data_IF_223048886957
#
_entry.id   IF_223048886957
#
_cell.length_a   1.000
_cell.length_b   1.000
_cell.length_c   1.000
_cell.angle_alpha   90.00
_cell.angle_beta   90.00
_cell.angle_gamma   90.00
#
_symmetry.space_group_name_H-M   'P 1'
#
loop_
_entity.id
_entity.type
_entity.pdbx_description
1 polymer ?
#
# COMPACT_ATOMS: atom_id res chain seq x y z
N UNK A 1 -11.16 15.79 -11.43
CA UNK A 1 -10.88 14.42 -11.73
C UNK A 1 -11.74 13.44 -10.89
N UNK A 2 -12.57 13.45 -10.45
CA UNK A 2 -13.96 12.69 -10.19
C UNK A 2 -14.27 12.36 -12.11
N UNK A 3 -14.93 13.45 -12.59
CA UNK A 3 -15.18 13.65 -14.16
C UNK A 3 -14.61 12.97 -15.20
N UNK A 4 -12.88 12.64 -14.75
CA UNK A 4 -11.86 12.12 -15.49
C UNK A 4 -11.82 10.43 -15.32
N UNK A 5 -12.31 10.07 -14.65
CA UNK A 5 -12.13 9.03 -14.18
C UNK A 5 -12.56 7.90 -13.27
N UNK A 6 -13.76 9.05 -12.37
CA UNK A 6 -14.87 8.06 -11.28
C UNK A 6 -14.84 8.14 -10.24
N UNK A 7 -13.06 7.93 -9.96
CA UNK A 7 -12.20 8.05 -8.55
C UNK A 7 -11.68 8.95 -8.27
N UNK A 8 -11.20 8.59 -7.34
CA UNK A 8 -10.57 10.18 -6.36
C UNK A 8 -9.27 10.13 -6.04
N UNK A 9 -8.17 11.39 -5.91
CA UNK A 9 -7.12 11.75 -5.72
C UNK A 9 -6.96 11.14 -3.89
N UNK A 10 -6.19 10.12 -3.96
CA UNK A 10 -5.71 9.34 -2.46
C UNK A 10 -4.08 9.74 -2.07
N UNK A 11 -3.09 10.10 -3.16
CA UNK A 11 -2.22 10.68 -2.97
C UNK A 11 -2.00 11.41 -2.07
N UNK A 12 -0.71 11.25 -1.10
CA UNK A 12 -0.54 12.09 0.37
C UNK A 12 0.71 12.06 0.68
N UNK A 13 1.01 13.22 -0.14
CA UNK A 13 2.73 13.57 -0.52
C UNK A 13 2.43 15.25 -0.11
N UNK A 14 4.24 15.58 -0.04
CA UNK A 14 4.23 17.07 0.20
C UNK A 14 6.01 17.24 -0.52
N UNK A 15 6.26 18.01 -1.23
CA UNK A 15 7.17 18.58 -1.32
C UNK A 15 7.62 20.41 -1.07
N UNK A 16 8.65 19.77 -0.71
CA UNK A 16 9.02 21.46 -0.31
C UNK A 16 10.40 22.30 -0.74
N UNK A 17 10.57 23.25 -1.46
CA UNK A 17 11.74 23.91 -1.72
C UNK A 17 12.67 23.16 -3.16
N UNK A 18 11.76 22.11 -3.61
CA UNK A 18 12.12 21.04 -4.57
C UNK A 18 13.08 19.99 -3.92
N UNK A 19 13.79 20.21 -2.34
CA UNK A 19 14.73 19.56 -1.49
C UNK A 19 14.18 18.53 -0.32
N UNK A 20 13.17 18.75 0.21
CA UNK A 20 12.31 17.96 0.67
C UNK A 20 11.26 17.39 0.69
N UNK A 21 10.84 16.13 1.36
CA UNK A 21 9.80 15.89 0.94
C UNK A 21 9.05 14.62 1.82
N UNK A 22 7.81 14.86 2.25
CA UNK A 22 7.19 13.25 2.88
C UNK A 22 6.04 12.66 1.57
N UNK A 23 6.04 11.69 1.59
CA UNK A 23 5.25 10.19 1.34
C UNK A 23 4.69 9.16 2.50
N UNK A 24 3.68 9.38 2.13
CA UNK A 24 3.07 7.82 3.18
C UNK A 24 1.54 8.15 3.11
N UNK A 25 0.74 7.21 4.31
CA UNK A 25 -0.78 6.92 4.04
C UNK A 25 -0.51 8.70 4.97
N UNK A 26 -0.38 9.09 5.47
CA UNK A 26 -1.43 10.38 6.54
C UNK A 26 -1.34 11.84 5.19
N UNK A 27 -2.67 11.60 5.38
CA UNK A 27 -3.51 13.01 5.33
C UNK A 27 -3.20 14.40 6.15
N UNK A 28 -3.55 15.44 5.24
CA UNK A 28 -3.50 16.27 6.14
C UNK A 28 -4.90 16.65 6.36
N UNK A 29 -5.73 15.87 7.37
CA UNK A 29 -6.98 16.13 8.34
C UNK A 29 -6.84 15.78 9.50
N UNK A 30 -7.59 16.30 10.32
CA UNK A 30 -7.58 15.80 11.34
C UNK A 30 -7.60 14.81 12.17
N UNK A 31 -8.58 13.80 11.29
CA UNK A 31 -8.41 12.40 11.62
C UNK A 31 -6.84 11.63 11.73
N UNK A 32 -5.92 12.18 10.53
CA UNK A 32 -4.57 11.83 10.31
C UNK A 32 -3.64 12.00 11.96
N UNK A 33 -4.52 13.29 12.57
CA UNK A 33 -3.78 13.79 14.50
C UNK A 33 -4.14 12.33 14.82
N UNK A 34 -5.86 12.40 15.23
CA UNK A 34 -5.87 12.07 16.73
C UNK A 34 -6.49 10.49 16.60
N UNK A 35 -7.09 10.10 14.63
CA UNK A 35 -8.11 8.69 14.84
C UNK A 35 -7.53 8.08 13.84
N UNK A 36 -6.60 8.26 13.40
CA UNK A 36 -5.44 7.08 12.53
C UNK A 36 -4.11 7.30 12.61
N UNK A 37 -3.99 5.47 12.91
CA UNK A 37 -2.64 5.54 12.63
C UNK A 37 -2.16 5.40 11.35
N UNK A 38 -1.32 6.10 10.94
CA UNK A 38 -0.74 6.19 9.55
C UNK A 38 0.94 6.06 9.90
N UNK A 39 1.74 5.17 8.49
CA UNK A 39 2.67 5.85 8.27
C UNK A 39 3.70 6.61 7.02
N UNK A 40 4.50 6.94 6.91
CA UNK A 40 5.48 7.36 5.98
C UNK A 40 6.80 8.06 6.46
N UNK A 41 7.32 8.65 5.46
CA UNK A 41 8.84 8.75 5.66
C UNK A 41 8.88 9.72 5.00
N UNK A 42 10.08 10.95 5.67
CA UNK A 42 10.11 12.14 5.27
C UNK A 42 11.84 11.96 4.71
N UNK A 43 12.18 12.99 3.90
CA UNK A 43 13.41 12.69 3.02
C UNK A 43 13.94 14.04 2.87
N UNK A 44 15.26 14.19 3.90
CA UNK A 44 15.40 15.53 3.62
C UNK A 44 16.97 16.06 2.90
N UNK A 45 16.83 17.17 2.45
CA UNK A 45 18.41 16.79 1.07
C UNK A 45 18.14 15.86 0.34
N UNK A 46 17.79 15.63 -0.63
CA UNK A 46 17.24 15.03 -1.40
C UNK A 46 16.88 15.44 -2.95
N UNK A 47 17.82 16.65 -3.41
CA UNK A 47 16.61 17.28 -4.69
C UNK A 47 16.21 16.36 -5.69
N UNK A 48 17.20 14.78 -5.73
CA UNK A 48 17.40 14.58 -7.12
C UNK A 48 15.59 13.43 -6.92
N UNK A 49 15.36 13.21 -5.76
CA UNK A 49 14.34 12.16 -5.97
C UNK A 49 12.90 13.31 -6.14
N UNK A 50 12.86 14.55 -5.11
CA UNK A 50 11.88 15.45 -4.76
C UNK A 50 11.90 15.92 -5.96
N UNK A 51 12.60 16.12 -6.93
CA UNK A 51 12.30 16.92 -8.62
C UNK A 51 11.21 15.45 -8.76
N UNK A 52 11.87 14.19 -8.77
CA UNK A 52 11.16 13.28 -9.63
C UNK A 52 9.64 13.08 -9.42
N UNK A 53 9.70 13.71 -7.55
CA UNK A 53 8.15 13.35 -6.91
C UNK A 53 7.42 14.69 -7.35
N UNK A 54 8.21 16.11 -7.70
CA UNK A 54 7.87 17.51 -7.62
C UNK A 54 6.81 17.43 -9.93
N UNK A 55 7.41 16.92 -10.27
CA UNK A 55 6.35 16.04 -11.16
C UNK A 55 5.12 15.26 -11.00
N UNK A 56 5.26 14.87 -10.62
CA UNK A 56 3.85 13.76 -10.16
C UNK A 56 3.08 15.12 -9.92
N UNK A 57 3.73 15.79 -8.78
CA UNK A 57 2.31 16.87 -8.36
C UNK A 57 2.40 17.80 -9.59
N UNK A 58 3.20 18.21 -10.34
CA UNK A 58 2.73 18.76 -11.67
C UNK A 58 1.92 18.37 -12.61
N UNK A 59 1.86 17.15 -12.69
CA UNK A 59 0.97 16.45 -13.50
C UNK A 59 -0.85 16.13 -12.84
N UNK A 60 -0.48 16.41 -11.51
CA UNK A 60 -1.61 16.02 -10.29
C UNK A 60 -2.57 17.87 -10.50
N UNK A 61 -1.60 18.33 -10.31
CA UNK A 61 -1.64 20.01 -10.96
C UNK A 61 -2.79 20.74 -12.31
N UNK A 62 -2.04 19.76 -12.99
CA UNK A 62 -2.44 19.92 -14.45
C UNK A 62 -3.72 19.47 -14.70
N UNK A 63 -3.96 18.38 -13.87
CA UNK A 63 -5.29 17.74 -14.19
C UNK A 63 -6.12 18.75 -13.68
N UNK A 64 -6.55 19.20 -12.63
CA UNK A 64 -7.39 20.46 -12.06
C UNK A 64 -7.94 21.07 -13.29
N UNK A 65 -7.52 22.28 -14.34
CA UNK A 65 -7.26 22.47 -15.45
C UNK A 65 -7.63 22.40 -16.65
N UNK A 66 -8.22 20.56 -16.53
CA UNK A 66 -8.04 19.42 -17.65
C UNK A 66 -9.81 19.02 -18.06
N UNK A 67 -10.48 18.92 -18.80
CA UNK A 67 -11.72 18.51 -19.09
C UNK A 67 -11.69 16.73 -19.86
N UNK A 68 -10.34 16.66 -20.76
CA UNK A 68 -10.38 15.51 -21.20
C UNK A 68 -8.24 15.33 -20.71
N UNK A 69 -8.61 13.87 -20.79
CA UNK A 69 -6.85 13.33 -20.79
C UNK A 69 -6.23 13.48 -21.93
N UNK A 70 -5.17 14.32 -22.06
CA UNK A 70 -4.46 14.08 -23.35
C UNK A 70 -3.82 12.83 -23.79
N UNK A 71 -3.49 12.39 -24.96
CA UNK A 71 -3.41 10.93 -25.50
C UNK A 71 -1.49 10.92 -25.37
N UNK A 72 -1.13 11.58 -25.18
CA UNK A 72 0.16 11.86 -24.82
C UNK A 72 0.56 12.76 -23.50
N UNK A 73 1.45 12.87 -22.77
CA UNK A 73 1.92 13.85 -21.76
C UNK A 73 3.02 14.05 -22.12
N UNK A 74 3.36 15.43 -21.23
CA UNK A 74 4.52 16.29 -22.19
C UNK A 74 5.42 15.65 -21.10
N UNK A 75 6.98 16.10 -22.30
CA UNK A 75 8.14 15.35 -22.26
C UNK A 75 8.67 15.73 -20.71
N UNK A 76 8.30 16.84 -19.96
CA UNK A 76 8.21 17.94 -19.29
C UNK A 76 7.85 17.04 -18.00
N UNK A 77 7.14 16.02 -18.24
CA UNK A 77 6.76 15.02 -17.12
C UNK A 77 6.86 13.66 -16.83
N UNK A 78 8.09 13.34 -18.44
CA UNK A 78 8.42 11.70 -17.93
C UNK A 78 9.03 12.27 -16.54
N UNK A 79 9.18 10.92 -16.28
CA UNK A 79 10.42 10.16 -15.16
C UNK A 79 11.53 10.12 -15.60
N UNK A 80 12.24 10.60 -13.93
CA UNK A 80 14.00 10.78 -14.20
C UNK A 80 14.14 9.23 -13.59
N UNK A 81 13.45 8.41 -12.71
CA UNK A 81 13.38 7.55 -12.36
C UNK A 81 12.72 6.16 -12.26
N UNK A 82 13.08 4.71 -12.36
CA UNK A 82 11.99 3.88 -12.94
C UNK A 82 12.56 2.18 -12.04
N UNK A 83 11.80 1.54 -12.34
CA UNK A 83 12.35 0.52 -11.88
C UNK A 83 13.48 -0.31 -12.35
N UNK A 84 13.55 0.35 -13.21
CA UNK A 84 15.00 -0.88 -14.47
C UNK A 84 16.37 0.53 -14.28
N UNK A 85 15.84 1.77 -14.02
CA UNK A 85 16.64 2.67 -14.07
C UNK A 85 16.41 3.66 -12.71
N UNK A 86 17.02 2.95 -11.69
CA UNK A 86 16.70 3.93 -10.29
C UNK A 86 17.71 4.38 -10.12
N UNK A 87 17.24 5.31 -8.70
CA UNK A 87 17.82 6.34 -8.05
C UNK A 87 18.96 5.51 -7.65
N UNK A 88 20.49 5.81 -7.28
CA UNK A 88 21.24 5.33 -6.59
C UNK A 88 21.67 6.42 -5.56
N UNK A 89 21.35 5.99 -4.52
CA UNK A 89 21.61 7.59 -2.95
C UNK A 89 21.90 6.28 -1.82
N UNK A 90 22.15 7.73 -0.74
CA UNK A 90 22.71 7.04 0.68
C UNK A 90 21.70 7.52 1.65
N UNK A 91 20.70 6.32 2.12
CA UNK A 91 19.89 7.09 3.32
C UNK A 91 20.13 6.35 4.40
N UNK A 92 20.65 7.03 5.46
CA UNK A 92 20.98 6.83 7.08
C UNK A 92 22.27 6.48 6.51
N UNK A 93 22.86 6.69 6.02
CA UNK A 93 24.42 6.20 5.13
C UNK A 93 24.30 4.85 4.70
N UNK A 94 23.56 4.33 4.50
CA UNK A 94 23.00 3.44 3.91
C UNK A 94 23.21 3.38 2.46
N UNK A 95 23.24 2.61 1.33
CA UNK A 95 23.49 2.52 -0.38
C UNK A 95 21.82 1.62 -0.09
N UNK A 96 21.19 2.91 -1.11
CA UNK A 96 20.20 2.82 -1.45
C UNK A 96 19.63 2.71 -2.89
N UNK A 97 18.63 2.36 -3.64
CA UNK A 97 17.83 2.65 -4.59
C UNK A 97 16.65 2.80 -4.62
N UNK A 98 16.06 3.95 -5.21
CA UNK A 98 15.09 4.50 -4.82
C UNK A 98 14.17 4.77 -6.30
N UNK A 99 12.77 4.83 -6.53
CA UNK A 99 11.88 5.17 -7.92
C UNK A 99 10.62 5.55 -7.28
N UNK A 100 9.65 6.61 -8.00
CA UNK A 100 7.98 6.08 -7.63
C UNK A 100 7.39 5.49 -8.65
N UNK A 101 6.61 4.94 -8.22
CA UNK A 101 5.12 4.77 -8.88
C UNK A 101 4.06 5.55 -9.12
N UNK A 102 3.24 5.07 -9.68
CA UNK A 102 1.92 5.62 -9.83
C UNK A 102 0.91 4.85 -10.48
N UNK A 103 -0.72 5.39 -10.28
CA UNK A 103 -1.56 4.83 -10.10
C UNK A 103 -2.74 6.78 -10.63
N UNK A 104 -3.98 5.94 -11.90
CA UNK A 104 -4.25 4.93 -12.63
C UNK A 104 -3.05 4.64 -13.71
N UNK A 105 -2.95 3.55 -14.54
CA UNK A 105 -2.06 3.67 -15.20
C UNK A 105 -2.25 5.27 -16.67
N UNK A 106 -3.82 5.54 -16.66
CA UNK A 106 -3.37 6.97 -17.75
C UNK A 106 -2.80 7.69 -17.23
N UNK A 107 -2.42 8.05 -15.83
CA UNK A 107 -1.48 9.18 -15.43
C UNK A 107 -0.76 8.72 -15.04
N UNK A 108 -0.01 8.06 -16.07
CA UNK A 108 1.50 7.34 -16.02
C UNK A 108 2.29 7.97 -17.04
N UNK A 109 3.03 8.89 -17.31
CA UNK A 109 3.99 9.56 -18.19
C UNK A 109 5.00 8.60 -18.91
N UNK A 110 5.46 9.04 -19.64
CA UNK A 110 6.89 8.08 -20.29
C UNK A 110 7.52 7.59 -18.86
N UNK A 111 8.57 6.47 -18.67
CA UNK A 111 8.93 5.93 -17.91
C UNK A 111 8.22 6.16 -16.69
N UNK A 112 7.62 6.33 -16.50
CA UNK A 112 6.94 6.31 -14.72
C UNK A 112 6.75 4.69 -14.69
N UNK A 113 6.81 4.40 -13.73
CA UNK A 113 6.80 3.09 -13.52
C UNK A 113 5.13 2.53 -12.67
N UNK A 114 4.48 2.25 -13.06
CA UNK A 114 2.80 1.81 -12.83
C UNK A 114 2.76 0.91 -11.11
N UNK A 115 1.72 1.46 -10.68
CA UNK A 115 2.49 1.01 -8.85
C UNK A 115 1.88 -0.47 -9.25
N UNK A 116 1.36 -1.04 -10.37
CA UNK A 116 0.82 -2.59 -9.95
C UNK A 116 2.55 -3.64 -10.55
N UNK A 117 3.02 -2.74 -11.42
CA UNK A 117 4.33 -3.44 -11.89
C UNK A 117 5.90 -3.35 -10.81
N UNK A 118 5.46 -2.41 -9.64
CA UNK A 118 6.06 -1.69 -8.91
C UNK A 118 6.37 -2.97 -7.79
N UNK A 119 5.10 -3.54 -7.48
CA UNK A 119 4.20 -4.04 -6.16
C UNK A 119 4.95 -5.23 -6.67
N UNK A 120 4.61 -5.97 -7.91
CA UNK A 120 4.97 -6.94 -8.69
C UNK A 120 6.32 -7.60 -8.51
N UNK A 121 7.16 -6.10 -8.94
CA UNK A 121 8.55 -6.32 -8.37
C UNK A 121 9.15 -6.72 -7.33
N UNK A 122 8.97 -5.82 -6.51
CA UNK A 122 9.08 -5.80 -5.23
C UNK A 122 8.57 -7.69 -4.75
N UNK A 123 7.47 -8.20 -4.72
CA UNK A 123 6.90 -9.03 -4.42
C UNK A 123 7.91 -10.59 -5.14
N UNK A 124 8.47 -10.18 -6.49
CA UNK A 124 9.26 -11.14 -7.01
C UNK A 124 10.50 -11.36 -6.81
N UNK A 125 11.05 -10.17 -6.05
CA UNK A 125 12.22 -9.42 -5.60
C UNK A 125 12.73 -10.47 -4.14
N UNK A 126 11.68 -10.93 -3.16
CA UNK A 126 11.64 -11.28 -1.85
C UNK A 126 12.31 -12.73 -1.85
N UNK A 127 13.39 -12.67 -1.10
CA UNK A 127 13.41 -14.13 -1.22
C UNK A 127 13.08 -14.77 0.28
N UNK A 128 12.91 -14.38 1.39
CA UNK A 128 12.95 -14.94 2.55
C UNK A 128 11.32 -14.33 3.12
N UNK A 129 10.67 -12.71 3.20
CA UNK A 129 9.67 -12.97 3.67
C UNK A 129 9.13 -11.84 2.89
N UNK A 130 7.34 -11.61 3.04
CA UNK A 130 6.71 -10.68 2.10
C UNK A 130 5.71 -10.08 3.39
N UNK A 131 5.98 -8.56 3.99
CA UNK A 131 4.67 -8.50 5.55
C UNK A 131 4.09 -7.06 4.97
N UNK A 132 3.10 -7.24 4.77
CA UNK A 132 2.25 -6.42 3.81
C UNK A 132 1.24 -5.69 5.14
N UNK A 133 0.96 -4.31 5.53
CA UNK A 133 0.16 -3.90 6.32
C UNK A 133 -0.69 -2.93 5.23
N UNK A 134 -1.98 -2.94 5.00
CA UNK A 134 -3.15 -2.96 4.28
C UNK A 134 -4.33 -1.81 4.87
N UNK A 135 -5.13 -1.25 4.90
CA UNK A 135 -6.52 -0.80 5.47
C UNK A 135 -7.25 -1.65 4.84
N UNK A 136 -7.17 -1.92 3.56
CA UNK A 136 -7.95 -2.38 3.00
C UNK A 136 -7.52 -3.65 1.93
N UNK A 137 -8.00 -5.01 1.52
CA UNK A 137 -7.80 -6.10 0.99
C UNK A 137 -8.97 -6.47 0.56
N UNK A 138 -8.89 -6.27 -1.22
CA UNK A 138 -10.47 -6.52 -1.88
C UNK A 138 -10.16 -6.46 -3.38
N UNK A 139 -10.28 -7.84 -3.72
CA UNK A 139 -9.64 -8.03 -5.24
C UNK A 139 -10.81 -8.10 -6.08
N UNK A 140 -11.41 -7.29 -5.93
CA UNK A 140 -12.52 -6.60 -6.88
C UNK A 140 -13.01 -5.13 -7.05
N UNK A 141 -13.17 -4.96 -8.42
CA UNK A 141 -13.77 -4.04 -9.03
C UNK A 141 -15.72 -3.60 -9.49
N UNK A 142 -15.86 -2.46 -9.11
CA UNK A 142 -17.01 -2.17 -8.91
C UNK A 142 -18.43 -2.46 -7.71
N UNK A 143 -18.55 -1.77 -7.17
CA UNK A 143 -19.68 -2.57 -5.86
C UNK A 143 -21.35 -2.66 -6.47
N UNK A 144 -21.92 -2.43 -7.63
CA UNK A 144 -22.66 -2.44 -8.45
C UNK A 144 -22.87 -3.51 -9.37
N UNK A 145 -21.70 -3.88 -10.01
CA UNK A 145 -21.49 -4.70 -10.57
C UNK A 145 -20.26 -5.34 -10.39
N UNK A 146 -20.40 -6.33 -9.02
CA UNK A 146 -18.73 -7.22 -8.79
C UNK A 146 -18.31 -7.74 -10.18
N UNK A 147 -16.84 -7.45 -10.19
CA UNK A 147 -16.16 -8.36 -11.23
C UNK A 147 -15.00 -8.48 -10.43
N UNK A 148 -14.49 -10.04 -10.30
CA UNK A 148 -13.21 -9.79 -9.91
C UNK A 148 -11.67 -9.73 -10.87
N UNK A 149 -11.11 -8.63 -9.75
CA UNK A 149 -9.91 -8.14 -10.19
C UNK A 149 -8.59 -8.55 -9.40
N UNK A 150 -7.92 -9.98 -10.16
CA UNK A 150 -6.71 -10.61 -9.83
C UNK A 150 -5.77 -10.11 -9.72
N UNK A 151 -5.32 -8.89 -10.03
CA UNK A 151 -3.70 -8.24 -9.98
C UNK A 151 -2.78 -8.60 -9.15
N UNK A 152 -2.97 -8.16 -8.23
CA UNK A 152 -2.50 -8.39 -6.70
C UNK A 152 -2.68 -9.79 -6.02
N UNK A 153 -3.64 -10.03 -5.96
CA UNK A 153 -4.26 -11.69 -5.24
C UNK A 153 -3.58 -12.73 -6.11
N UNK A 154 -2.93 -12.54 -7.69
CA UNK A 154 -2.35 -13.47 -8.46
C UNK A 154 -0.85 -13.55 -8.13
N UNK A 155 -0.59 -11.75 -7.79
CA UNK A 155 0.94 -12.11 -7.49
C UNK A 155 1.24 -12.75 -6.18
N UNK A 156 0.41 -12.58 -5.15
CA UNK A 156 0.80 -12.96 -3.67
C UNK A 156 0.57 -14.92 -3.75
N UNK A 157 -0.58 -15.27 -4.73
CA UNK A 157 -0.71 -16.88 -4.71
C UNK A 157 0.87 -17.40 -5.56
N UNK A 158 0.94 -16.64 -6.57
CA UNK A 158 2.34 -17.02 -7.24
C UNK A 158 3.22 -17.29 -6.42
N UNK A 159 3.17 -15.94 -5.64
CA UNK A 159 4.53 -15.41 -4.58
C UNK A 159 4.69 -16.94 -3.45
N UNK A 160 4.06 -17.28 -3.03
CA UNK A 160 3.29 -18.60 -2.01
C UNK A 160 3.85 -19.93 -2.80
N UNK A 161 3.36 -20.21 -4.25
CA UNK A 161 3.22 -21.53 -4.54
C UNK A 161 4.76 -21.30 -4.98
N UNK A 162 5.06 -20.68 -5.92
CA UNK A 162 6.57 -20.94 -6.50
C UNK A 162 8.01 -20.64 -5.74
N UNK A 163 7.64 -20.06 -4.34
CA UNK A 163 8.69 -19.44 -3.70
C UNK A 163 8.94 -20.17 -2.49
N UNK A 164 9.60 -21.75 -2.53
CA UNK A 164 9.62 -22.51 -1.38
C UNK A 164 9.45 -22.23 0.09
N UNK A 165 10.76 -21.31 0.56
CA UNK A 165 10.67 -20.70 1.74
C UNK A 165 10.00 -19.73 2.26
N UNK A 166 9.35 -18.62 1.28
CA UNK A 166 8.77 -17.21 1.48
C UNK A 166 7.47 -17.44 2.72
N UNK A 167 7.92 -16.41 3.91
CA UNK A 167 7.04 -16.09 5.05
C UNK A 167 5.75 -14.86 4.21
N UNK A 168 5.12 -14.96 4.32
CA UNK A 168 3.87 -14.10 3.48
C UNK A 168 3.09 -13.73 4.84
N UNK A 169 2.67 -12.16 5.56
CA UNK A 169 2.26 -12.19 6.83
C UNK A 169 1.31 -10.67 6.12
N UNK A 170 0.40 -10.70 6.45
CA UNK A 170 -0.87 -9.59 5.94
C UNK A 170 -1.30 -9.23 7.13
N UNK A 171 -1.36 -7.99 7.43
CA UNK A 171 -2.28 -7.13 8.97
C UNK A 171 -2.98 -6.35 7.97
N UNK A 172 -4.57 -6.67 8.04
CA UNK A 172 -5.59 -5.87 7.61
C UNK A 172 -6.20 -5.28 8.61
N UNK A 173 -6.44 -3.82 8.13
CA UNK A 173 -7.53 -3.12 9.35
C UNK A 173 -8.89 -3.77 9.44
N UNK A 174 -9.40 -3.66 10.67
CA UNK A 174 -10.51 -3.86 10.82
C UNK A 174 -11.36 -2.37 11.31
N UNK A 175 -12.42 -2.23 10.65
CA UNK A 175 -12.83 -0.83 10.49
C UNK A 175 -14.47 -1.35 10.16
N UNK A 176 -15.08 0.19 10.34
CA UNK A 176 -16.62 0.18 9.59
C UNK A 176 -17.06 -0.15 8.08
N UNK A 177 -15.98 -0.04 7.38
CA UNK A 177 -16.15 0.06 5.50
C UNK A 177 -14.89 -1.53 5.44
N UNK A 178 -14.72 -2.04 6.17
CA UNK A 178 -14.22 -3.48 5.94
C UNK A 178 -15.39 -4.39 5.07
N UNK A 179 -14.71 -4.47 3.97
CA UNK A 179 -15.56 -5.36 3.26
C UNK A 179 -16.19 -6.46 3.78
N UNK A 180 -16.93 -7.77 3.86
CA UNK A 180 -17.10 -8.67 4.38
C UNK A 180 -16.52 -9.81 3.47
N UNK A 181 -16.40 -9.76 1.67
CA UNK A 181 -15.44 -10.09 1.33
C UNK A 181 -14.09 -10.75 1.64
N UNK A 182 -13.41 -9.36 2.11
CA UNK A 182 -12.11 -9.01 2.50
C UNK A 182 -11.67 -10.80 3.17
N UNK A 183 -12.71 -11.10 4.10
CA UNK A 183 -12.22 -12.41 4.42
C UNK A 183 -12.31 -13.26 4.08
N UNK A 184 -13.27 -13.83 2.74
CA UNK A 184 -12.98 -14.81 2.16
C UNK A 184 -11.73 -15.02 1.48
N UNK A 185 -11.83 -13.91 0.63
CA UNK A 185 -10.50 -13.62 -0.21
C UNK A 185 -9.39 -14.11 0.68
N UNK A 186 -8.95 -13.37 2.16
CA UNK A 186 -7.50 -13.37 2.95
C UNK A 186 -7.97 -15.41 3.22
N UNK A 187 -9.02 -15.93 3.83
CA UNK A 187 -9.07 -17.24 3.80
C UNK A 187 -9.24 -17.75 2.41
N UNK A 188 -9.25 -17.79 1.25
CA UNK A 188 -8.78 -18.79 -0.09
C UNK A 188 -7.62 -18.56 -0.29
N UNK A 189 -6.53 -17.63 0.20
CA UNK A 189 -5.36 -17.13 0.59
C UNK A 189 -4.87 -18.21 1.32
N UNK A 190 -5.41 -18.00 2.31
CA UNK A 190 -4.50 -18.89 3.21
C UNK A 190 -4.40 -20.26 3.19
N UNK A 191 -5.83 -20.52 2.29
CA UNK A 191 -6.39 -22.35 2.13
C UNK A 191 -5.40 -23.15 1.18
N UNK A 192 -3.70 -21.88 0.12
CA UNK A 192 -3.39 -22.28 -0.63
C UNK A 192 -1.80 -23.19 0.01
N UNK A 193 -1.87 -23.22 1.20
CA UNK A 193 -0.95 -22.97 2.51
C UNK A 193 -1.21 -24.31 3.67
N UNK A 194 -2.74 -25.15 3.71
CA UNK A 194 -3.47 -25.91 4.16
C UNK A 194 -2.17 -26.94 3.84
N UNK A 195 -2.21 -27.75 4.91
CA UNK A 195 -1.21 -28.62 5.35
C UNK A 195 0.04 -29.02 3.96
N UNK A 196 0.57 -27.61 3.25
CA UNK A 196 1.54 -27.55 3.12
C UNK A 196 3.28 -26.89 4.03
N UNK A 197 3.92 -28.06 4.00
CA UNK A 197 5.50 -27.52 4.95
C UNK A 197 6.24 -26.90 3.93
N UNK A 198 6.25 -26.43 2.96
CA UNK A 198 7.26 -25.36 1.89
C UNK A 198 6.05 -23.62 2.10
N UNK A 199 4.72 -23.66 2.21
CA UNK A 199 3.85 -22.42 1.82
C UNK A 199 3.75 -21.85 3.03
N UNK A 200 3.95 -20.91 3.47
CA UNK A 200 3.64 -19.74 5.04
C UNK A 200 3.11 -18.61 4.64
N UNK A 201 1.67 -18.32 4.77
CA UNK A 201 0.79 -17.48 4.92
C UNK A 201 0.60 -17.25 6.41
N UNK A 202 0.52 -16.23 6.90
CA UNK A 202 -0.49 -16.05 8.51
C UNK A 202 -1.14 -14.75 7.91
N UNK A 203 -2.17 -14.51 8.42
CA UNK A 203 -2.93 -13.25 8.44
C UNK A 203 -3.91 -12.66 9.77
N UNK A 204 -3.50 -11.66 9.90
CA UNK A 204 -4.04 -11.33 11.34
C UNK A 204 -4.93 -9.52 10.65
N UNK A 205 -6.41 -9.36 11.52
CA UNK A 205 -6.89 -8.13 11.79
C UNK A 205 -6.17 -6.93 12.75
N UNK A 206 -5.95 -6.11 12.25
CA UNK A 206 -5.45 -5.25 13.30
C UNK A 206 -6.68 -4.47 14.16
N UNK A 207 -7.26 -4.90 15.14
CA UNK A 207 -8.13 -4.62 15.80
C UNK A 207 -8.18 -3.12 16.46
N UNK A 208 -8.25 -2.15 16.65
CA UNK A 208 -8.14 -0.86 17.37
C UNK A 208 -8.73 -0.93 18.77
N UNK A 209 -8.68 -0.04 19.84
CA UNK A 209 -8.79 -0.36 21.17
C UNK A 209 -10.84 -0.38 21.33
N UNK A 210 -11.30 -1.00 21.83
CA UNK A 210 -12.88 -0.55 21.95
C UNK A 210 -12.66 0.25 23.11
N UNK A 211 -13.73 1.47 23.28
CA UNK A 211 -13.77 2.92 24.28
C UNK A 211 -15.20 1.75 24.81
N UNK A 212 -15.21 2.55 26.00
CA UNK A 212 -16.45 1.84 26.93
C UNK A 212 -17.74 2.41 26.12
N UNK A 213 -17.92 3.43 25.20
CA UNK A 213 -19.32 3.59 24.24
C UNK A 213 -19.53 2.22 23.19
N UNK A 214 -18.45 1.61 22.95
CA UNK A 214 -18.71 0.05 22.34
C UNK A 214 -17.86 0.98 20.60
N UNK A 215 -17.38 2.12 20.52
CA UNK A 215 -16.85 2.70 19.58
C UNK A 215 -15.45 2.14 19.23
N UNK A 216 -14.74 1.85 18.19
CA UNK A 216 -14.05 1.70 17.80
C UNK A 216 -12.72 3.12 17.56
N UNK A 217 -11.88 3.22 18.56
CA UNK A 217 -10.88 4.38 18.17
C UNK A 217 -9.85 4.36 17.57
N UNK A 218 -9.17 4.92 16.33
CA UNK A 218 -7.93 3.90 16.10
C UNK A 218 -8.29 3.90 14.54
N UNK A 219 -7.49 3.73 13.34
CA UNK A 219 -7.74 3.35 12.35
C UNK A 219 -6.67 2.87 11.67
N UNK A 220 -6.55 1.32 11.70
CA UNK A 220 -4.77 0.98 10.90
C UNK A 220 -4.77 1.62 9.71
N UNK A 221 -4.18 2.86 9.58
CA UNK A 221 -4.48 3.04 8.04
C UNK A 221 -3.13 3.27 7.17
N UNK A 222 -2.22 2.08 7.89
CA UNK A 222 -1.10 2.15 6.95
C UNK A 222 -1.23 1.31 4.95
N UNK A 223 -0.35 2.02 4.25
CA UNK A 223 -0.51 1.17 3.23
C UNK A 223 1.03 0.84 2.58
N UNK A 224 1.98 -0.26 3.20
CA UNK A 224 2.85 -0.52 2.69
C UNK A 224 3.00 -2.30 2.82
N UNK A 225 4.22 -2.29 2.09
CA UNK A 225 4.42 -3.65 2.40
C UNK A 225 6.05 -3.36 2.28
N UNK A 226 7.27 -4.56 2.90
CA UNK A 226 8.69 -4.67 3.65
C UNK A 226 8.82 -6.08 2.85
N UNK A 227 10.01 -6.17 2.22
CA UNK A 227 10.54 -7.82 2.13
C UNK A 227 11.83 -7.40 3.17
N UNK A 228 12.29 -8.67 2.89
CA UNK A 228 13.82 -8.59 3.28
C UNK A 228 14.89 -7.94 2.15
N UNK A 229 14.48 -6.93 0.95
CA UNK A 229 15.24 -6.61 0.13
C UNK A 229 14.64 -4.89 -0.12
N UNK A 230 12.87 -4.72 -0.18
CA UNK A 230 12.49 -4.09 -0.38
C UNK A 230 11.38 -2.95 0.57
N UNK A 231 11.21 -2.01 0.27
CA UNK A 231 10.12 -1.58 0.94
C UNK A 231 9.11 -0.80 0.20
N UNK A 232 7.96 -1.24 -0.10
CA UNK A 232 7.02 -0.10 -0.87
C UNK A 232 5.81 0.50 0.06
N UNK A 233 5.80 1.70 -0.32
CA UNK A 233 4.88 3.00 0.73
C UNK A 233 3.81 3.34 -0.39
N UNK A 234 2.77 2.99 -0.35
CA UNK A 234 1.68 3.49 -1.16
C UNK A 234 0.89 4.29 -0.71
N UNK A 235 -0.09 5.10 -1.60
CA UNK A 235 -1.21 5.83 -1.17
C UNK A 235 -2.69 4.79 -1.14
N UNK A 236 -2.50 3.65 -2.06
CA UNK A 236 -3.47 3.24 -2.47
C UNK A 236 -3.93 1.77 -1.83
N UNK A 237 -5.18 1.31 -1.03
CA UNK A 237 -5.80 -0.03 -0.39
C UNK A 237 -5.56 -0.72 -1.58
N UNK A 238 -5.45 -2.07 -1.04
CA UNK A 238 -4.91 -3.45 -2.27
C UNK A 238 -6.60 -3.46 -2.80
N UNK A 239 -7.07 -2.63 -2.87
CA UNK A 239 -8.80 -2.79 -3.82
C UNK A 239 -8.61 -2.50 -5.34
N UNK A 240 -9.49 -3.28 -5.93
CA UNK A 240 -9.28 -3.24 -7.45
C UNK A 240 -9.78 -1.70 -8.28
N UNK A 241 -11.00 -1.38 -7.54
CA UNK A 241 -10.88 0.35 -7.24
C UNK A 241 -10.23 1.33 -7.37
N UNK A 242 -9.19 1.09 -7.01
CA UNK A 242 -8.43 2.29 -6.22
C UNK A 242 -6.71 2.23 -7.30
N UNK A 243 -6.52 1.07 -7.93
CA UNK A 243 -5.47 1.26 -9.20
C UNK A 243 -5.91 1.54 -10.67
N UNK A 244 -7.42 0.97 -10.51
CA UNK A 244 -7.99 1.54 -11.77
C UNK A 244 -8.37 2.90 -11.78
N UNK A 245 -8.97 3.39 -11.06
CA UNK A 245 -9.80 5.01 -10.91
C UNK A 245 -9.36 5.57 -10.10
N UNK A 246 -8.44 5.51 -8.93
CA UNK A 246 -8.09 6.73 -7.98
C UNK A 246 -6.54 6.57 -8.40
N UNK A 247 -6.29 8.07 -7.94
CA UNK A 247 -4.90 8.49 -8.39
C UNK A 247 -3.74 8.02 -6.80
N UNK A 248 -2.74 7.76 -7.19
CA UNK A 248 -2.18 7.30 -6.38
C UNK A 248 -0.39 7.47 -6.72
N UNK A 249 0.29 7.62 -5.28
CA UNK A 249 2.22 7.04 -5.93
C UNK A 249 2.31 6.31 -4.97
N UNK A 250 3.31 5.68 -5.38
CA UNK A 250 4.23 4.63 -4.44
C UNK A 250 6.04 4.78 -4.55
N UNK A 251 5.93 4.78 -3.30
CA UNK A 251 7.63 4.46 -3.54
C UNK A 251 8.00 3.78 -2.99
N UNK A 252 9.06 3.03 -3.94
CA UNK A 252 9.96 1.50 -3.67
C UNK A 252 11.59 1.89 -3.26
N UNK A 253 11.82 1.95 -1.73
CA UNK A 253 12.80 2.16 -1.63
C UNK A 253 13.41 0.48 -1.24
N UNK A 254 14.96 0.58 -1.95
CA UNK A 254 15.63 -1.14 -2.14
C UNK A 254 17.19 -0.91 -1.91
N UNK A 255 17.11 -1.55 -0.70
CA UNK A 255 18.63 -1.65 0.22
C UNK A 255 18.94 -3.09 0.79
N UNK A 256 20.33 -3.23 0.70
CA UNK A 256 21.39 -4.28 1.18
C UNK A 256 21.25 -4.22 2.71
N UNK A 257 20.56 -5.15 3.50
CA UNK A 257 19.97 -5.10 4.73
C UNK A 257 21.63 -5.97 5.30
N UNK A 258 22.33 -5.05 5.98
CA UNK A 258 23.92 -5.22 6.17
C UNK A 258 23.58 -4.68 7.79
N UNK A 259 23.08 -3.89 8.18
CA UNK A 259 22.85 -2.85 9.10
C UNK A 259 21.60 -2.63 9.98
N UNK A 260 21.14 -2.35 10.89
CA UNK A 260 19.66 -2.79 11.66
C UNK A 260 19.10 -1.02 11.45
N UNK A 261 20.19 -0.09 10.67
CA UNK A 261 19.92 1.09 10.51
C UNK A 261 18.89 1.86 8.78
N UNK A 262 19.07 0.47 8.51
CA UNK A 262 18.51 0.46 6.70
C UNK A 262 16.73 0.62 6.88
N UNK A 263 16.40 1.57 6.03
CA UNK A 263 14.64 1.93 6.32
C UNK A 263 14.10 0.69 5.82
N UNK A 264 14.77 -0.25 5.14
CA UNK A 264 13.95 -1.81 5.05
C UNK A 264 14.20 -2.50 6.99
N UNK A 265 14.72 -2.14 7.52
CA UNK A 265 14.50 -2.78 8.78
C UNK A 265 13.88 -2.08 9.79
N UNK A 266 13.98 -0.73 9.66
CA UNK A 266 13.25 0.01 10.64
C UNK A 266 11.21 0.03 9.81
N UNK A 267 11.17 -0.56 8.64
CA UNK A 267 9.67 -0.46 8.12
C UNK A 267 9.67 -1.90 8.84
N UNK A 268 10.31 -2.47 8.74
CA UNK A 268 10.14 -4.43 9.23
C UNK A 268 9.87 -4.43 10.87
N UNK A 269 10.87 -3.64 11.64
CA UNK A 269 10.33 -3.83 12.78
C UNK A 269 9.44 -3.05 13.27
N UNK A 270 9.00 -1.83 12.45
CA UNK A 270 7.64 -1.40 12.93
C UNK A 270 6.13 -2.36 12.72
N UNK A 271 6.20 -3.26 11.42
CA UNK A 271 5.34 -4.45 10.89
C UNK A 271 5.34 -5.40 12.11
N UNK A 272 6.47 -5.42 12.74
CA UNK A 272 6.74 -7.05 13.74
C UNK A 272 6.47 -5.94 15.32
N UNK A 273 6.30 -4.89 15.76
CA UNK A 273 5.98 -4.31 16.94
C UNK A 273 3.97 -4.07 16.52
N UNK A 274 3.48 -3.86 14.95
CA UNK A 274 2.03 -3.77 15.12
C UNK A 274 1.98 -5.16 15.25
N UNK A 275 2.27 -6.45 14.54
CA UNK A 275 1.63 -7.30 14.51
C UNK A 275 2.04 -8.51 15.51
N UNK A 276 2.76 -8.03 16.56
CA UNK A 276 3.08 -9.05 17.63
C UNK A 276 2.12 -8.01 18.76
N UNK A 277 1.19 -7.13 18.60
CA UNK A 277 0.65 -6.46 19.35
C UNK A 277 -0.59 -7.03 19.94
N UNK A 278 -0.97 -6.73 21.27
CA UNK A 278 -2.63 -7.29 21.69
C UNK A 278 -3.23 -6.60 20.65
N UNK A 279 -3.29 -5.57 19.45
CA UNK A 279 -4.37 -5.04 18.76
C UNK A 279 -4.53 -6.27 17.54
N UNK A 280 -3.54 -6.96 17.59
CA UNK A 280 -3.37 -7.93 16.35
C UNK A 280 -3.73 -9.33 16.54
N UNK A 281 -5.19 -9.45 15.76
CA UNK A 281 -6.32 -11.21 16.09
C UNK A 281 -5.84 -11.94 14.86
N UNK A 282 -5.53 -13.13 15.23
CA UNK A 282 -5.60 -13.90 13.88
C UNK A 282 -7.13 -14.04 13.89
N UNK A 283 -7.17 -14.57 12.32
CA UNK A 283 -8.42 -15.04 11.70
C UNK A 283 -8.36 -16.49 12.24
N UNK A 284 -10.15 -16.30 12.69
CA UNK A 284 -10.80 -17.87 12.94
C UNK A 284 -11.63 -18.14 12.43
N UNK A 285 -11.79 -19.53 11.75
CA UNK A 285 -12.85 -20.31 10.83
C UNK A 285 -13.87 -19.82 11.30
N UNK A 286 -14.82 -19.62 10.11
CA UNK A 286 -16.59 -18.96 10.53
C UNK A 286 -16.52 -17.88 11.64
N UNK A 287 -15.65 -16.86 11.78
CA UNK A 287 -16.22 -15.76 12.70
C UNK A 287 -15.46 -14.52 11.90
N UNK A 288 -16.13 -13.87 11.39
CA UNK A 288 -16.07 -12.52 11.02
C UNK A 288 -15.47 -11.54 12.04
N UNK A 289 -14.45 -10.83 12.42
CA UNK A 289 -14.33 -9.89 12.74
C UNK A 289 -15.04 -8.83 13.02
N UNK A 290 -15.91 -8.59 14.10
CA UNK A 290 -16.92 -7.59 14.24
C UNK A 290 -16.71 -5.97 13.79
N UNK A 291 -15.60 -5.68 12.36
CA UNK A 291 -15.62 -4.49 12.14
C UNK A 291 -16.46 -3.61 11.80
N UNK A 292 -17.65 -3.76 12.16
CA UNK A 292 -18.16 -2.81 12.18
C UNK A 292 -19.63 -3.25 13.22
N UNK A 293 -20.69 -1.97 13.50
CA UNK A 293 -21.89 -2.36 14.72
C UNK A 293 -22.98 -2.93 14.08
N UNK A 294 -23.07 -3.34 13.07
CA UNK A 294 -24.52 -3.16 12.69
C UNK A 294 -24.49 -5.32 12.88
N UNK A 295 -24.98 -5.00 14.66
CA UNK A 295 -25.79 -6.27 15.17
C UNK A 295 -26.92 -5.85 14.27
N UNK A 296 -27.36 -7.11 13.17
CA UNK A 296 -28.59 -6.62 12.68
C UNK A 296 -29.79 -6.62 14.34
N UNK A 297 -30.31 -5.54 14.80
CA UNK A 297 -31.45 -5.49 15.36
C UNK A 297 -32.70 -6.42 14.13
N UNK A 298 -32.94 -7.14 14.78
CA UNK A 298 -33.80 -8.19 13.98
C UNK A 298 -35.05 -7.15 15.01
N UNK A 299 -35.82 -6.01 14.05
CA UNK A 299 -37.21 -5.92 14.20
C UNK A 299 -38.06 -6.94 14.05
N UNK A 300 -38.60 -7.56 14.35
CA UNK A 300 -39.82 -8.26 14.25
C UNK A 300 -40.35 -8.36 12.81
#
# INVERSE_FOLDING_TARGET
MTALMKGQLNSSFWVVDRKHMYIGSAGMDWRSLSTMKELGIIIYNCSCLVLDLHKIFSLYWQLEYKEFLPSTWSKKLNALYNRDNNLQLHLNDTEAKAYYSSSPDVFCPKDRTKDLEAINRVIQKAETFIYISITNYLPMLNRSQPKYWSRIDNMLREALILKKSIKVRLLISCWEQTDPLTLNFLWSLKALCTESVRCSVEVKFFIPQKQSNGHLYGVNHNKYMVTDRSVYIGNLNWVGNEFVYSAGVGVVISQQVKNNSTVVERMKAVFERDWHSHYSKTIQPNKIPACSMHTASGSL
#
